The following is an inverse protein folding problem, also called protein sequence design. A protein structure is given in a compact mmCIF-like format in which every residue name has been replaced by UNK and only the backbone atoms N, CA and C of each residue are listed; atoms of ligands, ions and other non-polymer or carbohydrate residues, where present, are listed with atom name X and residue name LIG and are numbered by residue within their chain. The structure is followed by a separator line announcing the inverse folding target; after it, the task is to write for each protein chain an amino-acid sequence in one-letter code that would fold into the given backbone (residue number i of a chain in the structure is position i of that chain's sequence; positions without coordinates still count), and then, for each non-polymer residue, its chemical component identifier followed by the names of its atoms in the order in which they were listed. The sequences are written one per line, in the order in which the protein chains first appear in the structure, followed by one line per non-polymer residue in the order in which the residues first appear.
data_IF_492318406343
#
_entry.id   IF_492318406343
#
_cell.length_a   1.000
_cell.length_b   1.000
_cell.length_c   1.000
_cell.angle_alpha   90.00
_cell.angle_beta   90.00
_cell.angle_gamma   90.00
#
_symmetry.space_group_name_H-M   'P 1'
#
loop_
_entity.id
_entity.type
_entity.pdbx_description
1 polymer ?
#
# COMPACT_ATOMS: atom_id res chain seq x y z
N UNK A 1 -14.68 -26.41 -36.93
CA UNK A 1 -15.01 -25.29 -35.81
C UNK A 1 -14.98 -25.86 -34.47
N UNK A 2 -14.03 -25.01 -33.63
CA UNK A 2 -14.68 -25.41 -32.06
C UNK A 2 -13.83 -23.85 -31.48
N UNK A 3 -14.56 -23.03 -31.30
CA UNK A 3 -14.05 -22.02 -30.44
C UNK A 3 -14.05 -21.99 -29.01
N UNK A 4 -12.68 -21.73 -28.30
CA UNK A 4 -12.44 -21.24 -27.18
C UNK A 4 -13.18 -22.05 -26.33
N UNK A 5 -11.93 -23.02 -25.33
CA UNK A 5 -12.21 -22.98 -23.93
C UNK A 5 -10.67 -22.85 -23.31
N UNK A 6 -11.15 -21.12 -23.05
CA UNK A 6 -10.04 -20.79 -22.23
C UNK A 6 -10.19 -21.36 -20.85
N UNK A 7 -9.88 -22.39 -20.49
CA UNK A 7 -10.03 -22.69 -18.78
C UNK A 7 -9.37 -21.17 -17.90
N UNK A 8 -10.80 -20.90 -17.09
CA UNK A 8 -11.02 -20.00 -16.36
C UNK A 8 -10.24 -20.89 -15.32
N UNK A 9 -8.82 -20.48 -15.04
CA UNK A 9 -8.00 -21.27 -13.93
C UNK A 9 -8.42 -20.31 -12.79
N UNK A 10 -9.16 -20.74 -11.88
CA UNK A 10 -9.39 -19.48 -10.46
C UNK A 10 -7.84 -19.68 -10.48
N UNK A 11 -7.55 -17.99 -10.24
CA UNK A 11 -6.25 -17.96 -9.62
C UNK A 11 -6.39 -18.12 -8.17
N UNK A 12 -4.80 -18.69 -7.89
CA UNK A 12 -4.97 -19.27 -6.03
C UNK A 12 -4.70 -18.03 -5.57
N UNK A 13 -5.61 -18.02 -4.08
CA UNK A 13 -6.01 -16.42 -3.38
C UNK A 13 -4.68 -15.66 -3.26
N UNK A 14 -3.45 -16.37 -2.69
CA UNK A 14 -2.74 -16.13 -2.13
C UNK A 14 -1.86 -15.13 -3.62
N UNK A 15 -1.38 -15.54 -4.89
CA UNK A 15 -1.14 -14.77 -5.98
C UNK A 15 -2.15 -13.53 -6.40
N UNK A 16 -3.46 -13.59 -5.97
CA UNK A 16 -4.76 -12.18 -5.62
C UNK A 16 -4.00 -11.68 -5.16
N UNK A 17 -3.98 -11.82 -3.61
CA UNK A 17 -3.15 -11.08 -2.74
C UNK A 17 -1.96 -10.47 -2.93
N UNK A 18 -0.78 -11.08 -3.51
CA UNK A 18 -0.14 -10.88 -4.00
C UNK A 18 0.60 -10.48 -5.53
N UNK A 19 -0.56 -9.97 -5.90
CA UNK A 19 -0.45 -9.88 -7.43
C UNK A 19 0.39 -8.45 -7.24
N UNK A 20 0.80 -7.46 -8.49
CA UNK A 20 1.28 -6.55 -8.51
C UNK A 20 -0.01 -5.29 -8.46
N UNK A 21 0.72 -4.39 -7.73
CA UNK A 21 -0.59 -3.27 -6.92
C UNK A 21 -0.67 -2.46 -8.76
N UNK A 22 -2.06 -2.18 -8.99
CA UNK A 22 -2.39 -1.63 -10.09
C UNK A 22 -2.32 -0.07 -9.68
N UNK A 23 -2.21 1.01 -10.72
CA UNK A 23 -2.01 2.27 -10.16
C UNK A 23 -2.62 2.98 -9.47
N UNK A 24 -3.91 2.67 -9.49
CA UNK A 24 -5.56 3.17 -9.13
C UNK A 24 -5.34 2.41 -8.10
N UNK A 25 -4.31 1.58 -7.15
CA UNK A 25 -4.51 0.78 -6.04
C UNK A 25 -3.65 2.06 -5.49
N UNK A 26 -2.32 2.48 -5.58
CA UNK A 26 -1.30 3.62 -5.31
C UNK A 26 -1.77 4.73 -5.10
N UNK A 27 -1.80 4.99 -4.04
CA UNK A 27 -1.44 6.88 -3.82
C UNK A 27 -0.45 6.93 -3.00
N UNK A 28 0.12 8.36 -3.27
CA UNK A 28 1.42 9.60 -2.79
C UNK A 28 0.82 9.98 -1.84
N UNK A 29 1.30 9.84 -0.97
CA UNK A 29 1.11 11.16 0.92
C UNK A 29 2.61 11.75 0.98
N UNK A 30 2.77 12.86 1.38
CA UNK A 30 4.20 13.49 2.20
C UNK A 30 4.27 12.77 3.62
N UNK A 31 5.49 11.56 3.38
CA UNK A 31 5.47 11.31 4.43
C UNK A 31 6.61 12.11 5.48
N UNK A 32 7.50 13.37 5.11
CA UNK A 32 8.10 14.23 5.63
C UNK A 32 8.96 15.35 5.40
N UNK A 33 8.73 16.90 5.92
CA UNK A 33 9.47 17.62 5.25
C UNK A 33 10.37 17.97 6.18
N UNK A 34 11.73 18.12 5.63
CA UNK A 34 13.41 18.17 6.55
C UNK A 34 14.12 18.73 5.60
N UNK A 35 14.75 20.09 5.87
CA UNK A 35 15.96 20.63 5.37
C UNK A 35 15.51 20.86 3.95
N UNK A 36 14.19 21.56 3.76
CA UNK A 36 14.44 21.87 2.31
C UNK A 36 13.69 20.88 0.96
N UNK A 37 13.69 19.63 1.85
CA UNK A 37 13.02 18.84 1.39
C UNK A 37 11.90 18.29 1.63
N UNK A 38 10.66 18.07 0.43
CA UNK A 38 9.81 16.92 0.98
C UNK A 38 9.89 15.63 1.01
N UNK A 39 9.93 14.54 1.34
CA UNK A 39 10.04 13.42 1.35
C UNK A 39 8.39 12.70 1.32
N UNK A 40 8.52 11.86 0.14
CA UNK A 40 6.60 11.42 -0.38
C UNK A 40 7.23 9.41 -0.28
N UNK A 41 5.73 8.99 0.26
CA UNK A 41 5.83 7.91 0.57
C UNK A 41 4.42 7.02 -0.28
N UNK A 42 4.65 5.88 -1.23
CA UNK A 42 3.54 5.02 -1.86
C UNK A 42 2.19 4.85 -0.45
N UNK A 43 1.71 4.31 -0.92
CA UNK A 43 0.00 3.49 0.18
C UNK A 43 -0.49 3.26 -0.52
N UNK A 44 -1.19 2.44 0.07
CA UNK A 44 -2.66 1.99 -0.22
C UNK A 44 -3.59 2.66 0.68
N UNK A 45 -4.90 2.39 0.15
CA UNK A 45 -5.90 3.03 1.20
C UNK A 45 -6.53 1.50 1.30
N UNK A 46 -7.82 1.57 2.21
CA UNK A 46 -8.14 0.30 2.97
C UNK A 46 -9.20 -0.16 1.45
N UNK A 47 -9.60 0.40 0.44
CA UNK A 47 -10.93 -0.25 -0.36
C UNK A 47 -9.53 -0.84 -1.28
N UNK A 48 -8.59 -0.93 -1.34
CA UNK A 48 -7.78 -1.66 -2.16
C UNK A 48 -7.29 -3.10 -1.58
N UNK A 49 -7.32 -3.10 -0.09
CA UNK A 49 -7.14 -3.75 0.51
C UNK A 49 -8.40 -5.13 1.05
N UNK A 50 -9.50 -4.11 0.57
CA UNK A 50 -10.78 -4.73 0.75
C UNK A 50 -11.62 -5.49 -0.43
N UNK A 51 -11.18 -4.94 -1.47
CA UNK A 51 -11.32 -5.36 -3.48
C UNK A 51 -10.28 -6.13 -2.94
N UNK A 52 -8.92 -6.64 -2.92
CA UNK A 52 -8.00 -7.99 -3.01
C UNK A 52 -8.92 -9.04 -2.31
N UNK A 53 -9.10 -8.41 -0.98
CA UNK A 53 -9.81 -9.69 0.08
C UNK A 53 -10.93 -10.30 -0.66
N UNK A 54 -11.65 -9.13 -1.34
CA UNK A 54 -12.94 -9.88 -1.78
C UNK A 54 -12.65 -10.35 -2.81
N UNK A 55 -11.66 -10.31 -3.93
CA UNK A 55 -11.25 -10.95 -5.15
C UNK A 55 -10.90 -12.56 -5.05
N UNK A 56 -10.21 -12.48 -3.40
CA UNK A 56 -9.40 -13.83 -3.49
C UNK A 56 -10.46 -14.56 -2.90
N UNK A 57 -11.44 -13.93 -1.45
CA UNK A 57 -11.89 -15.23 -0.78
C UNK A 57 -13.32 -15.01 -1.15
N UNK A 58 -14.13 -14.06 -1.78
CA UNK A 58 -15.34 -13.39 -1.43
C UNK A 58 -15.88 -12.79 -0.29
N UNK A 59 -16.85 -11.75 -0.33
CA UNK A 59 -17.02 -10.72 0.61
C UNK A 59 -16.96 -11.87 2.10
N UNK A 60 -17.47 -13.30 2.01
CA UNK A 60 -17.84 -14.32 2.99
C UNK A 60 -16.92 -14.73 3.53
N UNK A 61 -15.55 -14.79 2.45
CA UNK A 61 -14.55 -15.83 2.71
C UNK A 61 -13.63 -15.56 3.94
N UNK A 62 -13.41 -14.43 3.84
CA UNK A 62 -12.89 -13.31 4.72
C UNK A 62 -13.18 -12.36 5.88
N UNK A 63 -12.74 -11.68 6.99
CA UNK A 63 -13.32 -11.14 7.75
C UNK A 63 -11.93 -10.17 8.39
N UNK A 64 -12.03 -8.85 9.20
CA UNK A 64 -11.63 -8.13 10.04
C UNK A 64 -11.76 -7.94 11.08
N UNK A 65 -11.07 -7.72 12.28
CA UNK A 65 -11.56 -7.08 13.57
C UNK A 65 -10.31 -6.12 13.80
N UNK A 66 -10.96 -5.64 14.92
CA UNK A 66 -10.41 -4.26 15.03
C UNK A 66 -10.81 -4.69 17.00
N UNK A 67 -8.99 -3.72 17.56
CA UNK A 67 -9.13 -3.65 18.78
C UNK A 67 -8.28 -2.49 19.52
N UNK A 68 -9.15 -1.97 20.04
CA UNK A 68 -8.24 -1.20 20.92
C UNK A 68 -7.05 -0.95 22.17
N UNK A 69 -6.13 -0.53 22.00
CA UNK A 69 -4.95 -1.37 22.77
C UNK A 69 -4.43 0.01 23.23
N UNK A 70 -4.68 0.40 25.27
CA UNK A 70 -3.83 1.51 25.58
C UNK A 70 -2.56 0.58 25.63
N UNK A 71 -1.35 1.45 25.85
CA UNK A 71 -0.01 0.95 26.02
C UNK A 71 0.58 2.64 27.50
N UNK A 72 1.73 2.30 28.00
CA UNK A 72 1.65 3.15 28.74
C UNK A 72 2.55 4.37 27.93
N UNK A 73 2.70 3.91 26.34
CA UNK A 73 2.93 5.07 25.00
C UNK A 73 2.13 6.05 24.82
N UNK A 74 0.56 5.17 24.77
CA UNK A 74 -0.25 5.93 24.30
C UNK A 74 -1.29 4.90 23.49
N UNK A 75 -2.20 5.13 22.92
CA UNK A 75 -3.52 5.06 22.56
C UNK A 75 -2.92 4.42 21.17
N UNK A 76 -2.97 2.86 20.33
CA UNK A 76 -3.05 2.02 19.20
C UNK A 76 -4.04 1.13 19.01
N UNK A 77 -3.95 0.73 17.58
CA UNK A 77 -5.55 0.42 17.28
C UNK A 77 -4.54 -1.37 16.73
N UNK A 78 -4.93 -2.49 17.24
CA UNK A 78 -4.86 -3.99 16.44
C UNK A 78 -5.94 -3.83 15.55
N UNK A 79 -5.75 -4.18 14.36
CA UNK A 79 -6.61 -5.24 13.55
C UNK A 79 -5.71 -6.11 13.48
N UNK A 80 -7.00 -7.11 13.35
CA UNK A 80 -7.03 -8.88 12.66
C UNK A 80 -7.64 -8.75 11.55
N UNK A 81 -6.96 -9.68 10.04
CA UNK A 81 -7.41 -9.66 9.42
C UNK A 81 -7.50 -11.54 9.26
N UNK A 82 -8.52 -12.21 9.22
CA UNK A 82 -8.93 -13.31 9.05
C UNK A 82 -9.38 -14.13 7.90
N UNK A 83 -9.09 -15.08 7.13
CA UNK A 83 -9.25 -15.79 6.06
C UNK A 83 -9.95 -17.03 6.42
N UNK A 84 -10.86 -18.04 5.76
CA UNK A 84 -11.60 -19.18 6.27
C UNK A 84 -10.66 -20.03 5.15
N UNK A 85 -10.04 -20.80 5.64
CA UNK A 85 -9.61 -21.81 5.22
C UNK A 85 -10.09 -22.88 4.63
N UNK A 86 -9.75 -23.83 4.00
CA UNK A 86 -10.72 -25.24 3.07
C UNK A 86 -11.13 -26.16 4.09
N UNK A 87 -11.02 -26.53 5.41
CA UNK A 87 -11.05 -26.94 6.18
C UNK A 87 -12.53 -26.33 7.69
N UNK A 88 -12.44 -24.93 6.83
CA UNK A 88 -13.19 -24.05 7.62
C UNK A 88 -12.75 -23.02 8.76
N UNK A 89 -12.10 -23.43 9.01
CA UNK A 89 -11.09 -22.75 10.58
C UNK A 89 -10.80 -21.07 10.00
N UNK A 90 -10.78 -20.55 11.25
CA UNK A 90 -9.92 -18.99 10.53
C UNK A 90 -8.73 -18.72 11.07
N UNK A 91 -7.99 -18.31 9.60
CA UNK A 91 -6.09 -18.34 9.76
C UNK A 91 -6.26 -16.98 10.37
N UNK A 92 -5.91 -16.54 11.20
CA UNK A 92 -5.77 -14.83 11.41
C UNK A 92 -4.66 -14.23 11.39
N UNK A 93 -3.89 -13.07 11.16
CA UNK A 93 -2.71 -12.54 10.92
C UNK A 93 -2.93 -11.00 11.98
N UNK A 94 -2.39 -10.71 12.70
CA UNK A 94 -2.33 -8.90 13.55
C UNK A 94 -1.41 -8.28 13.27
N UNK A 95 -2.02 -6.87 12.87
CA UNK A 95 -0.62 -6.00 13.33
C UNK A 95 -1.56 -4.45 13.79
N UNK A 96 -0.50 -3.71 13.99
CA UNK A 96 -0.95 -2.28 14.72
C UNK A 96 -0.44 -1.33 14.55
N UNK A 97 -1.37 -0.50 14.25
CA UNK A 97 -0.87 1.13 14.18
C UNK A 97 -1.09 1.86 15.69
N UNK A 98 -0.27 2.86 15.74
CA UNK A 98 -0.52 3.92 16.79
C UNK A 98 -1.34 5.14 15.86
N UNK A 99 -2.28 5.70 16.60
CA UNK A 99 -2.97 6.76 16.75
C UNK A 99 -2.04 8.20 15.84
N UNK A 100 -2.66 8.36 14.50
CA UNK A 100 -2.44 9.65 13.47
C UNK A 100 -2.62 11.26 14.42
N UNK A 101 -1.84 12.10 13.73
CA UNK A 101 -2.18 13.61 14.10
C UNK A 101 -3.09 14.07 13.79
N UNK A 102 -3.36 13.88 12.28
CA UNK A 102 -4.40 14.34 11.65
C UNK A 102 -5.83 13.56 11.89
N UNK A 103 -6.11 12.64 12.35
CA UNK A 103 -7.72 12.14 12.70
C UNK A 103 -7.15 10.86 13.37
N UNK A 104 -6.99 10.76 14.43
CA UNK A 104 -6.47 9.65 15.79
C UNK A 104 -6.76 8.57 15.67
N UNK A 105 -8.55 8.31 15.33
CA UNK A 105 -8.66 6.84 15.34
C UNK A 105 -8.66 6.54 14.02
N UNK A 106 -9.35 7.40 13.24
CA UNK A 106 -9.53 6.88 11.82
C UNK A 106 -7.78 6.29 11.31
N UNK A 107 -7.32 7.06 11.38
CA UNK A 107 -5.62 6.98 10.90
C UNK A 107 -5.21 5.78 11.86
N UNK A 108 -5.90 5.43 12.67
CA UNK A 108 -4.97 4.18 13.50
C UNK A 108 -5.83 2.93 12.95
N UNK A 109 -7.05 3.06 12.81
CA UNK A 109 -7.69 1.87 12.42
C UNK A 109 -7.07 1.11 10.85
N UNK A 110 -7.27 2.53 10.24
CA UNK A 110 -6.54 2.54 8.46
C UNK A 110 -5.05 1.98 9.04
N UNK A 111 -4.65 2.27 9.55
CA UNK A 111 -2.96 1.87 9.60
C UNK A 111 -2.56 0.78 10.00
N UNK A 112 -3.51 0.02 11.02
CA UNK A 112 -3.44 -1.60 11.61
C UNK A 112 -3.70 -2.41 10.41
N UNK A 113 -5.03 -2.04 10.15
CA UNK A 113 -5.61 -3.00 8.84
C UNK A 113 -4.64 -2.98 7.59
N UNK A 114 -4.46 -1.75 7.27
CA UNK A 114 -2.77 -2.28 5.94
C UNK A 114 -1.74 -3.07 6.73
N UNK A 115 -1.46 -3.04 7.54
CA UNK A 115 -0.63 -3.30 8.19
C UNK A 115 -0.86 -4.97 8.41
N UNK A 116 -1.65 -5.40 8.94
CA UNK A 116 -2.25 -6.76 8.74
C UNK A 116 -2.26 -7.42 7.76
N UNK A 117 -2.58 -6.12 6.35
CA UNK A 117 -2.69 -6.94 4.75
C UNK A 117 -1.53 -7.31 4.71
N UNK A 118 -0.48 -6.49 5.02
CA UNK A 118 0.65 -6.48 4.56
C UNK A 118 1.24 -8.18 4.35
N UNK A 119 0.94 -8.38 6.16
CA UNK A 119 1.38 -9.77 6.48
C UNK A 119 0.63 -11.01 6.06
N UNK A 120 -0.36 -10.82 4.87
CA UNK A 120 -0.91 -11.31 3.90
C UNK A 120 -0.03 -11.71 2.49
N UNK A 121 0.46 -10.70 2.62
CA UNK A 121 1.37 -10.33 1.04
C UNK A 121 0.94 -8.57 0.37
N UNK A 122 -0.02 -8.88 0.60
CA UNK A 122 -1.19 -7.19 0.07
C UNK A 122 -0.09 -5.76 0.28
N UNK A 123 0.46 -5.57 -1.07
CA UNK A 123 1.52 -4.32 -1.19
C UNK A 123 2.89 -4.03 -0.38
N UNK A 124 3.30 -5.56 -0.04
CA UNK A 124 4.47 -5.87 -0.07
C UNK A 124 5.60 -4.94 -0.70
N UNK A 125 5.24 -5.16 -1.56
CA UNK A 125 6.27 -3.93 -2.75
C UNK A 125 6.37 -2.83 -2.76
N UNK A 126 5.51 -2.28 -1.82
CA UNK A 126 5.43 -0.46 -1.47
C UNK A 126 7.21 -0.50 -0.52
N UNK A 127 7.26 -1.30 -0.22
CA UNK A 127 8.95 -1.26 0.89
C UNK A 127 9.96 -1.19 -0.41
N UNK A 128 9.63 -1.89 -1.66
CA UNK A 128 10.87 -1.90 -2.76
C UNK A 128 10.70 -0.79 -3.51
N UNK A 129 9.52 -0.09 -3.38
CA UNK A 129 9.83 1.33 -4.01
C UNK A 129 10.84 2.51 -3.67
N UNK A 130 11.24 3.17 -4.22
CA UNK A 130 12.45 4.45 -3.97
C UNK A 130 12.34 5.31 -3.30
N UNK A 131 13.01 5.89 -2.76
CA UNK A 131 12.80 7.04 -1.92
C UNK A 131 12.45 8.33 -2.57
N UNK A 132 11.63 9.00 -2.85
CA UNK A 132 11.12 9.83 -3.78
C UNK A 132 10.89 11.52 -2.90
N UNK A 133 12.04 12.68 -3.27
CA UNK A 133 12.33 13.55 -2.68
C UNK A 133 12.04 14.71 -3.65
N UNK A 134 11.23 15.55 -3.37
CA UNK A 134 10.77 16.48 -3.57
C UNK A 134 11.30 17.90 -3.35
N UNK A 135 12.45 18.83 -4.31
CA UNK A 135 13.26 19.95 -3.77
C UNK A 135 11.70 21.11 -3.06
N UNK A 136 12.06 21.60 -2.15
CA UNK A 136 11.45 22.80 -1.21
C UNK A 136 10.19 21.90 0.04
N UNK A 137 9.61 22.64 0.45
CA UNK A 137 8.54 22.43 1.60
C UNK A 137 7.19 22.13 0.93
N UNK A 138 6.32 20.77 0.75
CA UNK A 138 5.19 20.91 0.06
C UNK A 138 4.12 20.42 0.92
N UNK A 139 2.94 20.95 1.73
CA UNK A 139 2.21 19.98 2.19
C UNK A 139 1.67 19.14 1.64
N UNK A 140 1.22 18.84 0.07
CA UNK A 140 0.69 18.05 -0.64
C UNK A 140 1.58 17.65 -1.64
N UNK A 141 1.36 16.54 -2.07
CA UNK A 141 2.20 16.06 -3.49
C UNK A 141 1.81 17.10 -4.57
N UNK A 142 2.71 17.91 -5.45
CA UNK A 142 2.61 18.30 -6.44
C UNK A 142 2.20 17.20 -7.81
N UNK A 143 1.53 18.39 -8.60
CA UNK A 143 0.76 17.61 -9.41
C UNK A 143 1.14 16.41 -10.50
N UNK A 144 2.37 17.30 -10.83
CA UNK A 144 3.59 16.91 -11.81
C UNK A 144 4.16 15.89 -11.38
N UNK A 145 4.70 15.87 -9.98
CA UNK A 145 5.25 14.94 -9.09
C UNK A 145 4.68 13.35 -9.48
N UNK A 146 2.87 13.69 -8.97
CA UNK A 146 2.07 12.33 -9.44
C UNK A 146 2.35 11.87 -10.86
N UNK A 147 2.19 12.61 -12.06
CA UNK A 147 2.15 12.56 -13.23
C UNK A 147 3.17 11.90 -13.52
N UNK A 148 4.81 12.66 -13.14
CA UNK A 148 5.84 11.78 -12.83
C UNK A 148 6.42 10.17 -12.57
N UNK A 149 5.48 9.85 -11.74
CA UNK A 149 5.58 8.38 -10.86
C UNK A 149 4.32 7.91 -11.40
N UNK A 150 3.61 8.19 -12.15
CA UNK A 150 2.39 7.27 -12.96
C UNK A 150 3.26 5.88 -13.36
N UNK A 151 4.10 6.00 -14.19
CA UNK A 151 5.18 5.36 -14.77
C UNK A 151 5.33 3.79 -13.66
N UNK A 152 5.82 4.52 -12.25
CA UNK A 152 6.63 3.50 -11.32
C UNK A 152 6.12 2.43 -11.31
N UNK A 153 4.55 2.02 -10.63
CA UNK A 153 3.90 0.93 -10.26
C UNK A 153 4.35 -0.18 -11.74
N UNK A 154 4.12 -0.01 -12.91
CA UNK A 154 4.41 -0.77 -14.35
C UNK A 154 6.18 -1.28 -14.12
N UNK A 155 6.97 -0.41 -13.65
CA UNK A 155 8.18 -0.93 -13.56
C UNK A 155 8.70 -1.39 -12.41
N UNK A 156 7.67 -1.07 -11.16
CA UNK A 156 8.24 -2.07 -10.69
C UNK A 156 7.68 -3.50 -10.41
N UNK A 157 6.66 -3.86 -11.10
CA UNK A 157 5.89 -5.16 -11.72
C UNK A 157 6.33 -5.74 -12.56
N UNK A 158 7.34 -4.79 -13.25
CA UNK A 158 7.96 -5.90 -14.31
C UNK A 158 9.14 -6.32 -13.93
N UNK A 159 9.69 -5.85 -12.66
CA UNK A 159 10.88 -6.16 -12.08
C UNK A 159 12.40 -5.01 -12.23
N UNK A 160 11.43 -4.24 -12.90
CA UNK A 160 13.08 -3.03 -13.36
C UNK A 160 14.08 -2.52 -12.31
N UNK A 161 15.03 -3.00 -12.58
CA UNK A 161 15.85 -2.01 -11.35
C UNK A 161 15.75 -0.60 -11.04
N UNK A 162 15.44 0.13 -10.00
CA UNK A 162 14.81 1.53 -10.05
C UNK A 162 16.36 2.01 -9.21
N UNK A 163 16.09 2.98 -9.18
CA UNK A 163 17.09 3.81 -8.75
C UNK A 163 16.77 3.46 -7.40
N UNK A 164 17.34 3.51 -6.14
CA UNK A 164 17.44 3.92 -4.29
C UNK A 164 16.22 5.34 -4.09
N UNK A 165 16.55 6.25 -4.60
CA UNK A 165 16.26 7.58 -4.73
C UNK A 165 16.27 8.32 -6.13
N UNK A 166 14.78 8.60 -5.64
CA UNK A 166 14.35 9.92 -7.02
C UNK A 166 14.59 11.20 -6.32
N UNK A 167 14.80 12.03 -7.03
CA UNK A 167 15.21 13.51 -6.64
C UNK A 167 14.62 14.35 -7.67
N UNK A 168 13.34 15.08 -7.13
CA UNK A 168 12.43 15.62 -8.32
C UNK A 168 12.27 17.22 -7.84
N UNK A 169 12.34 18.16 -9.08
CA UNK A 169 11.68 19.70 -8.66
C UNK A 169 10.05 19.33 -8.71
N UNK A 170 9.15 20.47 -7.84
CA UNK A 170 7.83 20.24 -8.06
C UNK A 170 7.20 20.37 -9.47
N UNK A 171 7.72 20.77 -10.64
CA UNK A 171 7.08 20.51 -11.77
C UNK A 171 7.44 19.21 -12.54
N UNK A 172 8.03 18.00 -11.87
CA UNK A 172 8.28 16.76 -11.79
C UNK A 172 9.40 16.51 -12.46
N UNK A 173 9.94 17.24 -12.82
CA UNK A 173 11.86 17.03 -13.68
C UNK A 173 12.92 16.79 -12.89
N UNK A 174 13.50 15.86 -13.78
CA UNK A 174 14.51 15.29 -12.38
C UNK A 174 16.07 16.18 -12.13
N UNK A 175 16.29 16.36 -10.95
CA UNK A 175 16.90 17.14 -10.41
C UNK A 175 18.38 16.63 -11.07
N UNK A 176 18.66 17.72 -11.78
CA UNK A 176 20.00 17.60 -12.57
C UNK A 176 21.44 17.82 -11.21
N UNK A 177 22.01 16.60 -10.98
CA UNK A 177 23.27 16.96 -10.56
C UNK A 177 24.45 17.62 -11.55
N UNK A 178 24.38 18.70 -10.21
CA UNK A 178 25.82 19.87 -10.82
C UNK A 178 26.81 18.97 -11.02
N UNK A 179 27.28 18.52 -11.94
CA UNK A 179 28.29 17.90 -12.40
C UNK A 179 29.88 18.81 -11.67
#
# INVERSE_FOLDING_TARGET
MNMSETENVAKNPLEILTSPLRPDEIEWKVQAVKSGKTLIAPYIDNRAVMGRFDAAFGPFGWQNALKEIGSGEGMAWLCGIGVRDESGEWIWKWDGSSVSDIEPVKGGISGAMKRAATQWGVGRELYRYPKVYITGEHKFVPFDVLKRLEGLPAAVAKGVRLPEVILLNPDGSDVRKVA
#
